data_IF_753728904287
#
_entry.id   IF_753728904287
#
_cell.length_a   1.000
_cell.length_b   1.000
_cell.length_c   1.000
_cell.angle_alpha   90.00
_cell.angle_beta   90.00
_cell.angle_gamma   90.00
#
_symmetry.space_group_name_H-M   'P 1'
#
loop_
_entity.id
_entity.type
_entity.pdbx_description
1 polymer ?
#
# COMPACT_ATOMS: atom_id res chain seq x y z
N UNK A 1 -74.72 -120.34 -3.85
CA UNK A 1 -74.64 -119.29 -2.62
C UNK A 1 -72.94 -119.33 -1.86
N UNK A 2 -72.45 -118.14 -1.48
CA UNK A 2 -71.26 -118.22 -0.74
C UNK A 2 -70.92 -118.36 0.53
N UNK A 3 -72.39 -119.37 1.16
CA UNK A 3 -72.88 -119.30 2.59
C UNK A 3 -71.40 -120.83 2.65
N UNK A 4 -71.11 -121.43 1.95
CA UNK A 4 -70.34 -122.99 2.44
C UNK A 4 -68.64 -122.51 1.72
N UNK A 5 -68.48 -121.69 0.84
CA UNK A 5 -66.76 -121.24 0.30
C UNK A 5 -65.96 -120.24 1.37
N UNK A 6 -65.44 -120.97 1.94
CA UNK A 6 -64.07 -120.33 2.32
C UNK A 6 -63.19 -119.73 1.41
N UNK A 7 -62.67 -118.49 1.47
CA UNK A 7 -61.78 -117.69 0.70
C UNK A 7 -60.58 -117.36 1.24
N UNK A 8 -59.28 -118.04 0.82
CA UNK A 8 -58.32 -117.57 1.65
C UNK A 8 -58.00 -115.68 1.53
N UNK A 9 -56.97 -115.94 2.48
CA UNK A 9 -56.95 -114.58 2.88
C UNK A 9 -56.53 -112.99 2.25
N UNK A 10 -57.44 -111.96 2.10
CA UNK A 10 -57.48 -110.84 0.72
C UNK A 10 -57.82 -111.40 0.06
N UNK A 11 -59.40 -112.51 -0.35
CA UNK A 11 -59.92 -112.67 -1.07
C UNK A 11 -61.23 -112.54 -0.43
N UNK A 12 -62.51 -112.30 -1.78
CA UNK A 12 -64.01 -112.26 -1.06
C UNK A 12 -64.73 -112.92 -1.74
N UNK A 13 -65.66 -113.61 -1.35
CA UNK A 13 -66.84 -114.86 -2.31
C UNK A 13 -67.66 -113.53 -2.76
N UNK A 14 -67.82 -114.10 -4.13
CA UNK A 14 -68.26 -113.60 -5.30
C UNK A 14 -69.19 -113.80 -6.42
N UNK A 15 -70.30 -114.02 -6.13
CA UNK A 15 -70.96 -114.84 -7.22
C UNK A 15 -71.07 -114.44 -8.86
N UNK A 16 -70.50 -115.32 -9.80
CA UNK A 16 -70.07 -114.11 -11.34
C UNK A 16 -70.42 -115.46 -12.10
N UNK A 17 -71.19 -115.38 -12.69
CA UNK A 17 -71.86 -116.12 -13.93
C UNK A 17 -72.77 -117.21 -13.45
N UNK A 18 -73.40 -117.03 -11.96
CA UNK A 18 -74.13 -118.15 -10.96
C UNK A 18 -73.15 -118.69 -10.10
N UNK A 19 -71.45 -118.76 -10.33
CA UNK A 19 -71.00 -119.59 -9.67
C UNK A 19 -70.51 -118.95 -8.69
N UNK A 20 -70.03 -119.00 -7.33
CA UNK A 20 -69.46 -118.70 -6.30
C UNK A 20 -67.78 -118.59 -6.41
N UNK A 21 -67.21 -117.89 -6.64
CA UNK A 21 -65.66 -117.98 -7.03
C UNK A 21 -64.95 -116.43 -5.56
N UNK A 22 -63.99 -116.85 -5.34
CA UNK A 22 -63.00 -115.92 -4.43
C UNK A 22 -62.43 -115.44 -5.16
N UNK A 23 -62.48 -113.97 -5.57
CA UNK A 23 -61.85 -112.68 -6.31
C UNK A 23 -60.82 -112.33 -5.09
N UNK A 24 -60.04 -111.88 -5.45
CA UNK A 24 -59.15 -110.57 -4.83
C UNK A 24 -59.75 -109.66 -4.33
N UNK A 25 -59.49 -109.23 -2.82
CA UNK A 25 -60.36 -107.66 -3.03
C UNK A 25 -59.79 -106.84 -3.36
N UNK A 26 -60.54 -105.83 -4.20
CA UNK A 26 -59.77 -104.40 -4.57
C UNK A 26 -59.03 -103.54 -3.80
N UNK A 27 -57.99 -103.74 -4.68
CA UNK A 27 -56.86 -102.96 -3.62
C UNK A 27 -57.57 -101.51 -3.19
N UNK A 28 -57.63 -100.86 -1.89
CA UNK A 28 -58.04 -99.99 -1.14
C UNK A 28 -57.22 -99.08 -0.28
N UNK A 29 -57.58 -98.07 -0.07
CA UNK A 29 -56.58 -97.39 1.51
C UNK A 29 -56.84 -97.73 2.33
N UNK A 30 -58.16 -99.08 2.52
CA UNK A 30 -58.56 -99.26 4.15
C UNK A 30 -57.27 -99.66 5.01
N UNK A 31 -56.42 -100.54 4.45
CA UNK A 31 -55.76 -101.54 5.05
C UNK A 31 -54.35 -100.57 4.41
N UNK A 32 -54.03 -99.73 3.97
CA UNK A 32 -52.60 -99.09 3.72
C UNK A 32 -52.01 -98.37 5.22
N UNK A 33 -51.08 -98.29 5.58
CA UNK A 33 -50.76 -97.18 6.74
C UNK A 33 -49.63 -96.57 6.00
N UNK A 34 -50.13 -95.01 5.79
CA UNK A 34 -48.75 -94.42 5.43
C UNK A 34 -47.97 -93.69 6.20
N UNK A 35 -46.91 -93.30 6.45
CA UNK A 35 -46.20 -93.16 7.35
C UNK A 35 -46.66 -91.46 7.40
N UNK A 36 -45.71 -90.87 8.68
CA UNK A 36 -46.51 -89.69 9.12
C UNK A 36 -45.98 -88.10 8.15
N UNK A 37 -47.04 -87.22 7.74
CA UNK A 37 -47.26 -86.45 6.92
C UNK A 37 -47.52 -87.19 5.29
N UNK A 38 -48.35 -88.10 5.17
CA UNK A 38 -48.41 -88.39 4.05
C UNK A 38 -50.20 -88.95 4.25
N UNK A 39 -50.66 -89.23 3.18
CA UNK A 39 -52.15 -89.83 3.02
C UNK A 39 -52.27 -90.91 2.49
N UNK A 40 -53.18 -91.56 2.45
CA UNK A 40 -53.61 -92.58 1.39
C UNK A 40 -54.35 -92.05 0.05
N UNK A 41 -53.92 -92.00 -1.18
CA UNK A 41 -54.86 -91.55 -1.84
C UNK A 41 -55.09 -92.96 -3.48
N UNK A 42 -56.20 -92.89 -4.34
CA UNK A 42 -56.32 -93.38 -4.87
C UNK A 42 -55.80 -92.98 -6.65
N UNK A 43 -54.42 -93.48 -6.81
CA UNK A 43 -54.18 -92.89 -8.43
C UNK A 43 -53.84 -93.93 -9.29
N UNK A 44 -54.57 -93.97 -10.42
CA UNK A 44 -54.85 -94.88 -11.39
C UNK A 44 -55.13 -96.27 -11.02
N UNK A 45 -56.10 -96.09 -9.99
CA UNK A 45 -56.66 -97.71 -9.39
C UNK A 45 -55.94 -98.21 -8.76
N UNK A 46 -54.50 -97.92 -8.17
CA UNK A 46 -53.91 -98.18 -6.72
C UNK A 46 -53.76 -97.14 -6.11
N UNK A 47 -53.73 -97.70 -4.55
CA UNK A 47 -53.52 -96.90 -3.38
C UNK A 47 -52.04 -96.44 -3.27
N UNK A 48 -52.08 -95.02 -3.31
CA UNK A 48 -50.89 -94.73 -2.96
C UNK A 48 -50.11 -93.61 -1.58
N UNK A 49 -49.20 -93.52 -1.07
CA UNK A 49 -49.52 -92.50 0.02
C UNK A 49 -48.85 -91.45 -0.93
N UNK A 50 -49.17 -90.00 -0.63
CA UNK A 50 -49.08 -89.02 -1.28
C UNK A 50 -48.65 -88.28 0.07
N UNK A 51 -47.42 -87.22 0.24
CA UNK A 51 -47.48 -85.74 1.07
C UNK A 51 -48.65 -84.54 1.32
N UNK A 52 -48.86 -85.21 2.19
CA UNK A 52 -50.07 -84.07 2.63
C UNK A 52 -49.17 -82.55 2.56
N UNK A 53 -49.36 -81.98 1.65
CA UNK A 53 -48.72 -80.45 1.60
C UNK A 53 -49.57 -79.58 2.48
N UNK A 54 -49.32 -79.73 4.20
CA UNK A 54 -49.15 -78.92 4.76
C UNK A 54 -48.44 -77.43 4.95
N UNK A 55 -48.77 -76.93 4.00
CA UNK A 55 -48.29 -75.30 3.95
C UNK A 55 -48.81 -75.10 5.17
N UNK A 56 -48.00 -74.40 5.98
CA UNK A 56 -47.98 -74.00 7.65
C UNK A 56 -49.15 -73.10 7.92
N UNK A 57 -50.25 -72.86 8.36
CA UNK A 57 -51.09 -71.77 7.73
C UNK A 57 -51.22 -70.86 9.15
N UNK A 58 -50.21 -71.48 10.13
CA UNK A 58 -50.36 -71.09 11.40
C UNK A 58 -48.86 -71.05 12.05
N UNK A 59 -48.28 -70.40 12.63
CA UNK A 59 -47.07 -70.02 13.25
C UNK A 59 -46.83 -71.19 14.68
N UNK A 60 -47.72 -72.23 14.87
CA UNK A 60 -47.87 -72.69 16.07
C UNK A 60 -47.18 -73.93 15.72
N UNK A 61 -46.61 -74.07 14.61
CA UNK A 61 -45.75 -75.65 14.13
C UNK A 61 -44.48 -74.60 13.32
N UNK A 62 -44.38 -73.30 13.21
CA UNK A 62 -43.14 -73.15 12.82
C UNK A 62 -41.78 -72.98 13.62
N UNK A 63 -40.95 -73.54 13.56
CA UNK A 63 -39.75 -73.32 14.39
C UNK A 63 -38.28 -72.21 13.79
N UNK A 64 -38.59 -71.16 13.54
CA UNK A 64 -37.65 -70.11 13.44
C UNK A 64 -36.08 -69.81 13.51
N UNK A 65 -35.34 -69.91 12.71
CA UNK A 65 -34.37 -70.32 13.59
C UNK A 65 -33.84 -68.82 14.19
N UNK A 66 -32.64 -68.67 14.69
CA UNK A 66 -32.25 -68.09 16.26
C UNK A 66 -32.41 -66.37 15.36
N UNK A 67 -32.56 -65.27 15.89
CA UNK A 67 -32.99 -64.20 15.80
C UNK A 67 -34.26 -63.55 14.51
N UNK A 68 -34.90 -64.53 14.32
CA UNK A 68 -36.36 -64.78 13.85
C UNK A 68 -37.50 -64.97 14.72
N UNK A 69 -38.68 -64.52 14.01
CA UNK A 69 -39.98 -64.78 14.87
C UNK A 69 -40.91 -64.97 13.62
N UNK A 70 -41.87 -66.15 14.08
CA UNK A 70 -42.81 -66.61 12.73
C UNK A 70 -44.17 -65.19 13.01
N UNK A 71 -44.38 -64.54 11.89
CA UNK A 71 -45.55 -63.99 11.24
C UNK A 71 -46.00 -64.40 10.49
N UNK A 72 -47.48 -64.34 10.48
CA UNK A 72 -48.33 -64.54 9.34
C UNK A 72 -48.28 -63.30 8.63
N UNK A 73 -48.07 -63.62 7.27
CA UNK A 73 -47.87 -62.49 5.72
C UNK A 73 -48.55 -63.09 4.42
N UNK A 74 -49.77 -62.59 4.21
CA UNK A 74 -50.43 -62.92 3.33
C UNK A 74 -50.74 -64.04 3.65
N UNK A 75 -51.77 -64.49 4.34
CA UNK A 75 -52.26 -65.90 5.25
C UNK A 75 -50.98 -66.98 5.39
N UNK A 76 -49.80 -66.80 5.34
CA UNK A 76 -48.75 -67.70 5.08
C UNK A 76 -47.47 -67.21 6.64
N UNK A 77 -47.75 -68.57 7.28
CA UNK A 77 -46.08 -68.15 8.17
C UNK A 77 -45.33 -68.09 7.59
N UNK A 78 -44.66 -67.15 7.95
CA UNK A 78 -43.10 -66.72 7.15
C UNK A 78 -42.13 -66.24 8.49
N UNK A 79 -41.16 -66.85 8.80
CA UNK A 79 -39.61 -65.97 9.83
C UNK A 79 -39.38 -65.14 9.37
N UNK A 80 -39.05 -63.88 10.23
CA UNK A 80 -39.03 -62.24 9.86
C UNK A 80 -37.84 -62.01 11.08
N UNK A 81 -36.89 -61.49 10.33
CA UNK A 81 -36.02 -60.29 11.25
C UNK A 81 -36.51 -59.84 11.98
N UNK A 82 -36.10 -59.96 13.52
CA UNK A 82 -36.26 -58.71 14.28
C UNK A 82 -35.46 -57.58 14.00
N UNK A 83 -35.83 -56.25 13.34
CA UNK A 83 -35.26 -55.14 13.16
C UNK A 83 -33.96 -55.13 14.30
N UNK A 84 -32.84 -54.98 14.12
CA UNK A 84 -31.85 -54.61 14.86
C UNK A 84 -32.28 -53.97 16.13
N UNK A 85 -31.75 -54.01 17.41
CA UNK A 85 -32.02 -52.76 18.47
C UNK A 85 -30.52 -51.86 18.94
N UNK A 86 -30.57 -50.96 19.55
CA UNK A 86 -29.51 -50.48 20.01
C UNK A 86 -28.84 -51.90 21.41
N UNK A 87 -29.40 -52.58 21.44
CA UNK A 87 -28.52 -53.55 22.07
C UNK A 87 -27.36 -54.26 21.49
N UNK A 88 -28.01 -54.35 20.14
CA UNK A 88 -27.38 -55.32 19.03
C UNK A 88 -26.23 -55.05 18.53
N UNK A 89 -25.57 -53.50 18.71
CA UNK A 89 -24.99 -53.13 17.86
C UNK A 89 -23.86 -51.73 18.98
N UNK A 90 -22.26 -52.75 19.18
CA UNK A 90 -21.41 -51.83 19.85
C UNK A 90 -21.04 -50.70 18.96
N UNK A 91 -20.95 -49.68 19.51
CA UNK A 91 -20.94 -48.05 18.97
C UNK A 91 -18.95 -47.90 19.30
N UNK A 92 -18.56 -46.72 18.39
CA UNK A 92 -17.04 -46.69 18.65
C UNK A 92 -17.03 -45.56 19.98
N UNK A 93 -16.02 -45.51 20.53
CA UNK A 93 -15.55 -44.66 21.66
C UNK A 93 -16.28 -43.29 21.49
N UNK A 94 -16.73 -42.70 22.10
CA UNK A 94 -17.37 -41.36 21.88
C UNK A 94 -18.92 -41.30 21.19
N UNK A 95 -19.65 -42.16 20.84
CA UNK A 95 -20.66 -42.08 20.42
C UNK A 95 -21.59 -42.76 20.86
N UNK A 96 -22.65 -42.75 20.83
CA UNK A 96 -23.80 -43.20 21.16
C UNK A 96 -25.09 -43.95 20.73
N UNK A 97 -25.48 -44.56 21.04
CA UNK A 97 -26.55 -45.64 19.90
C UNK A 97 -27.84 -45.16 20.13
N UNK A 98 -28.47 -44.74 18.70
CA UNK A 98 -29.89 -43.72 18.74
C UNK A 98 -30.53 -44.74 17.65
N UNK A 99 -31.96 -44.73 17.93
CA UNK A 99 -33.02 -45.50 16.73
C UNK A 99 -33.18 -44.31 16.24
N UNK A 100 -33.23 -44.34 15.19
CA UNK A 100 -33.31 -43.40 13.65
C UNK A 100 -33.90 -43.97 12.49
N UNK A 101 -35.32 -43.74 12.53
CA UNK A 101 -36.41 -44.15 11.39
C UNK A 101 -36.22 -45.71 11.69
N UNK A 102 -36.26 -46.55 12.84
CA UNK A 102 -36.75 -47.87 13.00
C UNK A 102 -35.19 -48.44 12.84
N UNK A 103 -34.25 -48.07 13.00
CA UNK A 103 -33.09 -48.99 12.75
C UNK A 103 -32.21 -48.15 13.83
N UNK A 104 -30.86 -48.56 14.20
CA UNK A 104 -30.16 -48.47 15.21
C UNK A 104 -28.97 -47.52 14.83
N UNK A 105 -28.59 -46.30 14.75
CA UNK A 105 -27.48 -46.05 14.38
C UNK A 105 -26.27 -45.48 15.42
N UNK A 106 -25.21 -45.49 15.26
CA UNK A 106 -24.00 -44.81 16.46
C UNK A 106 -24.28 -43.55 15.98
N UNK A 107 -24.96 -42.54 16.94
CA UNK A 107 -24.44 -40.92 16.79
C UNK A 107 -23.18 -40.39 17.23
N UNK A 108 -22.46 -39.47 17.08
CA UNK A 108 -21.63 -38.75 17.61
C UNK A 108 -22.35 -37.81 18.67
N UNK A 109 -22.64 -37.79 19.87
CA UNK A 109 -23.33 -36.79 20.90
C UNK A 109 -22.45 -35.32 20.15
N UNK A 110 -22.99 -34.77 19.57
CA UNK A 110 -22.56 -33.74 19.19
C UNK A 110 -22.05 -32.71 20.44
N UNK A 111 -20.86 -32.80 20.51
CA UNK A 111 -19.93 -32.68 21.91
C UNK A 111 -20.94 -30.67 21.36
N UNK A 112 -21.54 -30.11 22.24
CA UNK A 112 -22.42 -28.84 22.08
C UNK A 112 -21.10 -28.26 21.46
N UNK A 113 -22.31 -27.34 20.09
CA UNK A 113 -21.12 -26.24 19.40
C UNK A 113 -20.79 -25.35 20.71
N UNK A 114 -20.03 -25.71 21.39
CA UNK A 114 -19.38 -24.10 22.23
C UNK A 114 -19.14 -23.23 21.00
N UNK A 115 -19.58 -22.45 20.92
CA UNK A 115 -19.35 -21.56 19.94
C UNK A 115 -18.07 -20.75 19.83
N UNK A 116 -17.30 -21.29 18.59
CA UNK A 116 -15.80 -21.30 19.10
C UNK A 116 -15.81 -20.07 19.00
N UNK A 117 -14.66 -19.47 20.02
CA UNK A 117 -14.05 -18.70 20.78
C UNK A 117 -12.86 -18.15 20.13
N UNK A 118 -12.17 -17.15 20.32
CA UNK A 118 -11.11 -16.33 20.54
C UNK A 118 -9.74 -17.32 20.95
N UNK A 119 -10.46 -17.86 21.90
CA UNK A 119 -9.35 -19.01 22.49
C UNK A 119 -8.86 -20.16 22.26
N UNK A 120 -9.87 -20.52 21.55
CA UNK A 120 -9.53 -21.51 20.20
C UNK A 120 -9.04 -21.50 18.34
N UNK A 121 -8.94 -20.13 18.65
CA UNK A 121 -8.50 -19.51 17.11
C UNK A 121 -7.20 -18.98 17.74
N UNK A 122 -5.78 -19.89 17.23
CA UNK A 122 -4.69 -19.04 16.60
C UNK A 122 -4.58 -18.28 15.38
N UNK A 123 -3.86 -16.97 15.92
CA UNK A 123 -3.96 -16.06 14.57
C UNK A 123 -2.65 -16.05 14.41
N UNK A 124 -2.50 -15.73 12.82
CA UNK A 124 -1.24 -15.61 12.35
C UNK A 124 -0.23 -14.09 12.59
N UNK A 125 0.77 -13.89 12.59
CA UNK A 125 1.85 -12.61 12.85
C UNK A 125 0.55 -11.32 12.58
N UNK A 126 0.68 -10.88 13.10
CA UNK A 126 0.31 -9.17 12.89
C UNK A 126 -1.63 -9.35 12.94
N UNK A 127 -1.97 -10.28 13.11
CA UNK A 127 -3.25 -10.37 12.85
C UNK A 127 -3.89 -10.79 14.52
N UNK A 128 -5.16 -9.97 14.91
CA UNK A 128 -5.59 -10.95 15.90
C UNK A 128 -7.08 -11.27 16.41
N UNK A 129 -7.54 -11.98 16.67
CA UNK A 129 -8.66 -12.28 16.79
C UNK A 129 -10.06 -11.42 17.42
N UNK A 130 -10.86 -11.41 16.53
CA UNK A 130 -11.98 -10.32 16.87
C UNK A 130 -13.40 -11.29 16.81
N UNK A 131 -14.59 -11.37 17.43
CA UNK A 131 -15.86 -12.02 16.97
C UNK A 131 -16.47 -10.95 16.38
N UNK A 132 -16.79 -11.41 15.28
CA UNK A 132 -17.69 -10.53 13.88
C UNK A 132 -18.63 -11.54 13.67
N UNK A 133 -20.70 -10.86 13.80
CA UNK A 133 -21.53 -11.82 13.30
C UNK A 133 -21.60 -12.97 14.21
N UNK A 134 -20.89 -12.46 15.70
CA UNK A 134 -21.33 -14.52 16.35
C UNK A 134 -20.03 -15.48 15.86
N UNK A 135 -19.19 -14.90 15.35
CA UNK A 135 -18.32 -16.16 14.85
C UNK A 135 -16.61 -15.65 15.37
N UNK A 136 -15.76 -15.80 15.44
CA UNK A 136 -14.37 -15.30 15.82
C UNK A 136 -13.84 -15.59 14.40
N UNK A 137 -12.71 -14.80 13.88
CA UNK A 137 -12.29 -13.75 12.89
C UNK A 137 -10.94 -13.79 13.13
N UNK A 138 -9.97 -14.07 12.81
CA UNK A 138 -8.33 -13.41 12.56
C UNK A 138 -8.74 -11.91 11.31
N UNK A 139 -8.63 -11.12 12.34
CA UNK A 139 -8.57 -9.68 11.79
C UNK A 139 -7.34 -8.89 11.32
N UNK A 140 -6.31 -8.25 10.68
CA UNK A 140 -5.61 -7.59 10.68
C UNK A 140 -5.14 -6.77 12.15
N UNK A 141 -3.94 -6.51 12.49
CA UNK A 141 -3.89 -5.37 13.19
C UNK A 141 -4.03 -4.09 12.71
N UNK A 142 -5.06 -3.25 13.12
CA UNK A 142 -5.39 -1.87 12.37
C UNK A 142 -3.92 -1.29 12.42
N UNK A 143 -3.44 -0.79 11.65
CA UNK A 143 -1.88 -0.18 11.84
C UNK A 143 -2.25 1.34 12.73
N UNK A 144 -1.62 1.50 13.64
CA UNK A 144 -1.71 2.91 14.58
C UNK A 144 -0.74 4.01 14.13
N UNK A 145 -0.84 5.10 15.01
CA UNK A 145 0.12 5.91 14.81
C UNK A 145 1.38 5.72 15.53
N UNK A 146 1.30 4.24 16.04
CA UNK A 146 2.49 3.78 17.52
C UNK A 146 3.66 3.28 15.63
N UNK A 147 3.14 2.46 14.75
CA UNK A 147 3.35 1.92 13.91
C UNK A 147 3.96 2.30 12.40
N UNK A 148 3.79 4.28 12.57
CA UNK A 148 3.83 4.97 11.35
C UNK A 148 5.11 6.14 11.71
N UNK A 149 5.90 6.28 11.03
CA UNK A 149 6.97 7.18 10.88
C UNK A 149 6.94 8.46 10.05
N UNK A 150 6.25 9.41 10.87
CA UNK A 150 5.45 10.62 9.89
C UNK A 150 6.87 11.63 9.73
N UNK A 151 7.28 12.15 8.62
CA UNK A 151 7.69 13.25 8.02
C UNK A 151 8.60 14.70 9.08
N UNK A 152 9.14 15.31 9.35
CA UNK A 152 9.39 16.41 10.10
C UNK A 152 8.27 17.66 10.01
N UNK A 153 7.20 17.78 10.34
CA UNK A 153 6.32 19.21 10.52
C UNK A 153 4.97 17.86 10.39
N UNK A 154 5.00 17.12 9.89
CA UNK A 154 4.00 16.17 10.44
C UNK A 154 3.38 15.34 11.24
N UNK A 155 2.61 15.34 11.63
CA UNK A 155 2.22 14.58 13.02
C UNK A 155 0.83 13.33 12.59
N UNK A 156 1.16 12.24 12.89
CA UNK A 156 0.16 10.98 12.94
C UNK A 156 -1.50 11.16 13.48
N UNK A 157 -2.27 11.18 13.00
CA UNK A 157 -3.78 11.35 12.88
C UNK A 157 -4.38 10.36 12.92
N UNK A 158 -5.49 9.74 13.50
CA UNK A 158 -6.49 8.38 13.16
C UNK A 158 -7.15 9.23 12.18
N UNK A 159 -7.64 8.52 11.16
CA UNK A 159 -8.39 9.54 10.55
C UNK A 159 -9.34 8.02 9.38
N UNK A 160 -10.45 8.14 9.43
CA UNK A 160 -11.61 7.35 9.22
C UNK A 160 -10.89 6.18 9.49
N UNK A 161 -10.39 6.13 11.31
CA UNK A 161 -9.60 5.01 11.74
C UNK A 161 -7.94 4.00 11.09
N UNK A 162 -7.91 4.78 10.03
CA UNK A 162 -6.34 4.56 9.41
C UNK A 162 -5.24 5.99 9.95
N UNK A 163 -4.39 5.42 10.05
CA UNK A 163 -3.03 6.15 10.72
C UNK A 163 -2.58 7.44 9.25
N UNK A 164 -2.99 8.38 9.35
CA UNK A 164 -2.86 9.30 8.34
C UNK A 164 -1.53 10.47 8.77
N UNK A 165 -0.22 10.78 8.26
CA UNK A 165 0.52 12.05 8.32
C UNK A 165 -0.18 13.05 8.13
N UNK A 166 -0.60 13.81 8.69
CA UNK A 166 -1.19 15.15 8.44
C UNK A 166 0.16 15.91 8.79
N UNK A 167 -0.27 17.73 7.96
CA UNK A 167 0.66 18.16 8.50
C UNK A 167 0.27 19.19 9.68
N UNK A 168 1.14 18.55 10.84
CA UNK A 168 1.02 19.43 11.88
C UNK A 168 0.60 20.99 11.43
N UNK A 169 -0.69 21.27 11.66
CA UNK A 169 -1.07 22.59 11.68
C UNK A 169 -0.12 23.33 12.68
N UNK A 170 1.26 23.73 12.81
CA UNK A 170 1.48 24.48 13.86
C UNK A 170 0.34 25.64 14.04
N UNK A 171 -0.17 25.63 14.76
CA UNK A 171 -1.31 26.67 15.29
C UNK A 171 -0.90 27.72 14.75
N UNK A 172 -1.90 28.56 13.58
CA UNK A 172 -1.16 29.16 13.09
C UNK A 172 -0.86 30.64 13.38
N UNK A 173 0.80 30.31 14.04
CA UNK A 173 1.77 31.37 14.08
C UNK A 173 2.07 31.88 13.52
N UNK A 174 1.18 33.34 13.12
CA UNK A 174 1.33 34.36 12.20
C UNK A 174 2.09 34.44 11.71
N UNK A 175 3.20 34.41 10.29
CA UNK A 175 4.73 34.59 10.43
C UNK A 175 4.83 35.57 11.27
N UNK A 176 5.87 35.78 12.08
CA UNK A 176 5.84 37.21 12.87
C UNK A 176 7.76 37.25 12.20
N UNK A 177 8.09 38.92 12.31
CA UNK A 177 9.50 39.67 12.11
C UNK A 177 10.44 38.36 12.71
N UNK A 178 10.20 37.68 13.45
CA UNK A 178 10.77 36.84 14.03
C UNK A 178 11.44 35.63 13.02
N UNK A 179 10.71 35.38 12.09
CA UNK A 179 10.71 34.46 10.98
C UNK A 179 11.31 34.94 9.81
N UNK A 180 11.49 36.36 9.61
CA UNK A 180 11.61 36.39 7.91
C UNK A 180 13.10 37.30 8.61
N UNK A 181 14.08 36.87 7.87
CA UNK A 181 15.30 37.81 7.17
C UNK A 181 15.17 38.70 5.97
N UNK A 182 15.51 40.23 6.59
CA UNK A 182 14.94 41.32 5.65
C UNK A 182 16.68 41.36 5.02
N UNK A 183 16.68 41.75 3.85
CA UNK A 183 17.86 42.14 3.21
C UNK A 183 18.43 43.53 4.09
N UNK A 184 19.94 43.48 3.74
CA UNK A 184 20.12 44.91 4.04
C UNK A 184 19.65 46.60 3.95
N UNK A 185 18.98 46.94 4.83
CA UNK A 185 18.30 48.05 4.90
C UNK A 185 17.11 48.60 4.93
N UNK A 186 16.23 46.83 5.14
CA UNK A 186 15.08 46.92 5.27
C UNK A 186 14.92 46.03 6.98
N UNK A 187 13.81 46.79 7.32
CA UNK A 187 13.25 46.51 8.54
C UNK A 187 11.92 45.66 8.12
N UNK A 188 11.87 44.36 8.79
CA UNK A 188 10.78 44.07 8.60
C UNK A 188 9.24 44.58 9.67
N UNK A 189 8.07 44.82 8.68
CA UNK A 189 7.26 45.41 9.58
C UNK A 189 5.66 44.33 9.23
N UNK A 190 4.97 44.53 10.03
CA UNK A 190 3.59 43.54 10.16
C UNK A 190 2.59 44.51 9.52
N UNK A 191 2.21 43.89 8.38
CA UNK A 191 1.62 44.68 7.17
C UNK A 191 0.09 43.76 7.23
N UNK A 192 -1.18 44.41 7.25
CA UNK A 192 -2.19 43.50 7.21
C UNK A 192 -2.37 42.19 7.72
N UNK A 193 -1.23 42.54 9.05
CA UNK A 193 -1.23 40.93 9.48
C UNK A 193 -0.16 39.91 9.02
N UNK A 194 0.41 40.34 8.00
CA UNK A 194 1.65 39.53 7.51
C UNK A 194 2.89 40.22 7.50
N UNK A 195 3.99 39.36 7.68
CA UNK A 195 5.60 40.46 7.73
C UNK A 195 6.02 40.62 6.76
N UNK A 196 6.22 41.59 6.42
CA UNK A 196 6.91 42.77 5.17
C UNK A 196 8.44 43.50 5.37
N UNK A 197 8.82 43.13 4.31
CA UNK A 197 10.30 43.94 4.54
C UNK A 197 10.19 45.25 3.76
N UNK A 198 10.02 46.41 4.94
CA UNK A 198 9.83 47.77 4.17
C UNK A 198 11.50 48.52 4.68
N UNK A 199 11.56 49.23 3.23
CA UNK A 199 12.73 49.87 3.67
C UNK A 199 12.41 50.99 5.08
N UNK A 200 13.45 51.28 6.06
CA UNK A 200 13.50 51.84 6.99
C UNK A 200 13.62 53.02 6.00
N UNK A 201 12.58 54.03 6.41
CA UNK A 201 12.19 55.76 6.40
C UNK A 201 13.24 56.36 7.31
N UNK A 202 13.99 55.94 7.74
CA UNK A 202 14.63 56.66 8.88
C UNK A 202 16.23 56.88 8.72
N UNK A 203 16.46 56.65 7.40
CA UNK A 203 17.83 57.16 6.73
C UNK A 203 17.10 58.65 5.56
N UNK A 204 16.93 59.55 6.17
CA UNK A 204 17.37 60.78 5.53
C UNK A 204 18.47 61.00 5.23
N UNK A 205 19.04 59.92 4.69
CA UNK A 205 20.83 60.29 3.28
C UNK A 205 20.03 61.12 2.38
N UNK A 206 19.86 62.42 2.03
CA UNK A 206 19.58 62.78 0.40
C UNK A 206 20.72 61.80 -0.58
N UNK A 207 19.89 60.77 -1.41
CA UNK A 207 20.90 60.21 -2.79
C UNK A 207 21.85 61.06 -3.06
N UNK A 208 23.05 60.79 -3.28
CA UNK A 208 24.18 61.46 -3.72
C UNK A 208 24.73 61.11 -4.75
N UNK A 209 25.64 61.82 -5.70
CA UNK A 209 26.97 60.89 -7.06
C UNK A 209 27.58 59.90 -6.53
N UNK A 210 27.62 58.86 -4.80
CA UNK A 210 28.24 57.78 -4.25
C UNK A 210 27.33 56.41 -4.73
N UNK A 211 26.02 56.91 -4.78
CA UNK A 211 24.88 55.96 -4.75
C UNK A 211 24.61 56.24 -6.04
N UNK A 212 25.49 56.74 -7.71
CA UNK A 212 24.49 56.51 -8.71
C UNK A 212 25.83 56.32 -9.65
N UNK A 213 25.91 54.76 -10.21
CA UNK A 213 26.92 54.44 -11.32
C UNK A 213 26.14 55.10 -12.55
N UNK A 214 26.63 55.85 -13.19
CA UNK A 214 26.65 56.26 -14.62
C UNK A 214 27.19 55.90 -15.82
N UNK A 215 26.97 55.36 -16.73
CA UNK A 215 27.00 54.72 -17.97
C UNK A 215 28.05 56.06 -18.28
N UNK A 216 28.80 55.07 -19.48
CA UNK A 216 30.34 55.75 -20.05
C UNK A 216 30.23 56.93 -20.86
N UNK A 217 31.09 58.03 -20.73
CA UNK A 217 29.80 59.04 -21.01
C UNK A 217 29.71 60.14 -20.26
N UNK A 218 28.98 59.78 -19.13
CA UNK A 218 28.66 60.65 -18.68
C UNK A 218 29.29 61.06 -17.33
N UNK A 219 28.71 61.93 -16.74
CA UNK A 219 28.91 62.37 -15.22
C UNK A 219 27.60 62.95 -14.48
N UNK A 220 27.62 62.32 -13.45
CA UNK A 220 26.77 62.83 -12.32
C UNK A 220 27.12 63.59 -11.63
N UNK A 221 25.93 64.72 -11.72
CA UNK A 221 25.33 66.25 -11.28
C UNK A 221 24.12 66.49 -9.81
N UNK A 222 24.38 67.07 -9.22
CA UNK A 222 23.27 67.24 -7.73
C UNK A 222 22.84 68.21 -8.64
N UNK A 223 21.08 67.91 -8.44
CA UNK A 223 20.32 69.03 -8.89
C UNK A 223 19.08 69.10 -8.09
N UNK A 224 18.32 70.18 -7.47
CA UNK A 224 17.28 70.36 -6.62
C UNK A 224 16.64 69.52 -6.27
N UNK A 225 16.99 68.41 -5.07
CA UNK A 225 16.16 67.07 -4.99
C UNK A 225 16.50 65.99 -5.10
N UNK A 226 18.02 65.51 -5.80
CA UNK A 226 19.17 64.23 -6.25
C UNK A 226 20.09 64.54 -7.38
N UNK A 227 20.54 62.89 -7.24
CA UNK A 227 21.71 62.92 -7.95
C UNK A 227 21.14 62.50 -9.20
N UNK A 228 21.44 63.13 -10.61
CA UNK A 228 21.46 62.76 -12.19
C UNK A 228 22.68 62.92 -12.92
N UNK A 229 23.00 61.86 -13.97
CA UNK A 229 23.77 61.21 -15.26
C UNK A 229 23.64 62.58 -15.94
N UNK A 230 24.44 63.29 -16.34
CA UNK A 230 24.55 64.33 -17.37
C UNK A 230 25.67 63.67 -17.92
N UNK A 231 25.68 64.28 -19.91
CA UNK A 231 26.40 63.88 -20.45
C UNK A 231 27.66 64.64 -20.03
N UNK A 232 29.00 64.14 -20.38
CA UNK A 232 30.50 65.46 -19.83
C UNK A 232 30.17 66.34 -21.42
N UNK A 233 30.44 67.27 -20.39
CA UNK A 233 29.94 68.67 -21.95
C UNK A 233 28.13 69.61 -21.67
N UNK A 234 27.51 68.92 -20.71
CA UNK A 234 26.54 69.23 -20.44
C UNK A 234 26.32 69.91 -18.93
N UNK A 235 25.76 70.87 -19.03
CA UNK A 235 25.56 71.94 -17.46
C UNK A 235 23.67 71.71 -17.43
N UNK A 236 23.58 71.75 -15.99
CA UNK A 236 22.18 71.86 -15.69
C UNK A 236 21.97 73.14 -15.69
N UNK A 237 20.68 73.09 -16.32
CA UNK A 237 19.88 74.63 -16.30
C UNK A 237 18.43 74.60 -16.12
N UNK A 238 18.08 75.36 -15.19
CA UNK A 238 16.49 75.57 -14.98
C UNK A 238 15.72 76.23 -15.97
N UNK A 239 15.02 75.10 -16.91
CA UNK A 239 14.31 75.16 -17.68
C UNK A 239 12.61 75.36 -17.75
N UNK A 240 12.03 76.17 -17.53
CA UNK A 240 10.36 76.35 -17.55
C UNK A 240 9.99 75.37 -15.69
N UNK A 241 10.97 75.48 -14.99
CA UNK A 241 10.80 74.87 -13.65
C UNK A 241 11.28 73.61 -13.42
N UNK A 242 12.08 72.89 -14.47
CA UNK A 242 12.49 71.87 -14.31
C UNK A 242 14.22 71.26 -14.67
N UNK A 243 14.93 71.05 -14.06
CA UNK A 243 16.52 70.61 -14.03
C UNK A 243 16.68 69.90 -15.47
N UNK A 244 17.27 70.61 -16.49
CA UNK A 244 17.35 69.95 -18.17
C UNK A 244 19.24 70.14 -17.96
N UNK A 245 19.42 68.65 -18.18
CA UNK A 245 21.15 68.72 -18.60
C UNK A 245 20.83 69.39 -19.91
N UNK A 246 21.66 70.86 -20.67
CA UNK A 246 22.06 71.47 -21.56
C UNK A 246 23.13 71.17 -22.24
N UNK A 247 23.80 70.85 -23.50
CA UNK A 247 24.71 71.16 -23.79
C UNK A 247 25.17 72.77 -23.85
N UNK A 248 26.47 72.58 -22.98
CA UNK A 248 27.41 73.75 -23.25
C UNK A 248 28.04 74.52 -24.27
N UNK A 249 27.36 75.41 -24.69
CA UNK A 249 27.99 76.05 -26.06
C UNK A 249 28.68 76.67 -25.55
N UNK A 250 29.76 75.88 -25.23
CA UNK A 250 31.55 76.19 -25.44
C UNK A 250 31.88 76.93 -26.67
N UNK A 251 31.81 78.38 -26.30
CA UNK A 251 32.60 79.34 -27.43
C UNK A 251 34.37 78.97 -27.42
N UNK A 252 35.01 78.59 -28.29
CA UNK A 252 36.05 77.80 -28.25
C UNK A 252 37.04 79.34 -27.45
N UNK A 253 37.51 78.74 -26.33
CA UNK A 253 38.39 79.61 -25.40
C UNK A 253 39.53 79.49 -27.06
N UNK A 254 40.13 80.55 -26.96
CA UNK A 254 41.45 81.23 -28.10
C UNK A 254 42.76 80.38 -27.20
N UNK A 255 43.10 79.60 -28.35
CA UNK A 255 44.48 78.59 -27.88
C UNK A 255 45.42 79.42 -27.11
N UNK A 256 45.83 78.83 -26.26
CA UNK A 256 46.95 79.55 -25.25
C UNK A 256 47.88 78.79 -24.78
N UNK A 257 49.47 79.31 -24.71
CA UNK A 257 49.99 78.27 -24.25
C UNK A 257 49.98 77.90 -23.19
N UNK A 258 49.21 77.79 -22.34
CA UNK A 258 48.85 76.64 -21.19
C UNK A 258 48.50 75.58 -21.37
N UNK A 259 47.66 75.22 -22.74
CA UNK A 259 46.99 74.41 -23.21
C UNK A 259 48.18 73.36 -23.93
N UNK A 260 49.53 74.03 -23.93
CA UNK A 260 50.47 73.19 -24.99
C UNK A 260 52.04 72.49 -23.96
N UNK A 261 51.59 71.06 -24.15
CA UNK A 261 52.99 70.98 -23.20
C UNK A 261 53.97 70.76 -24.28
N UNK A 262 55.04 71.35 -24.65
CA UNK A 262 56.17 71.57 -24.75
C UNK A 262 57.12 70.91 -24.72
N UNK A 263 58.00 69.85 -25.80
CA UNK A 263 58.95 68.74 -25.18
C UNK A 263 60.15 69.89 -24.96
N UNK A 264 61.23 68.86 -23.57
CA UNK A 264 62.37 69.52 -23.35
C UNK A 264 62.85 70.25 -24.61
N UNK A 265 63.22 71.39 -23.82
CA UNK A 265 64.62 72.34 -24.81
C UNK A 265 63.48 73.24 -25.43
N UNK A 266 62.57 73.48 -26.17
CA UNK A 266 61.55 74.43 -26.64
C UNK A 266 60.39 74.90 -25.49
N UNK A 267 60.34 76.28 -25.72
CA UNK A 267 59.60 77.51 -25.27
C UNK A 267 57.84 77.06 -26.16
N UNK A 268 56.85 77.36 -25.75
CA UNK A 268 55.93 78.25 -25.88
C UNK A 268 55.82 79.44 -26.77
N UNK A 269 55.30 79.40 -28.00
CA UNK A 269 54.83 80.91 -28.74
C UNK A 269 54.10 81.31 -29.07
N UNK A 270 53.40 81.87 -28.96
CA UNK A 270 51.89 82.54 -30.16
C UNK A 270 52.76 82.94 -31.51
N UNK A 271 52.55 81.86 -32.85
CA UNK A 271 52.68 82.32 -33.83
C UNK A 271 51.66 82.61 -34.50
N UNK A 272 51.81 83.85 -35.56
CA UNK A 272 50.33 83.56 -36.07
C UNK A 272 48.97 83.66 -35.50
N UNK A 273 48.72 83.65 -34.27
CA UNK A 273 47.33 83.24 -33.36
C UNK A 273 47.45 82.20 -32.89
N UNK A 274 48.67 81.35 -33.00
CA UNK A 274 48.26 79.33 -32.11
C UNK A 274 49.48 79.44 -31.33
N UNK A 275 49.27 78.53 -30.55
CA UNK A 275 50.74 78.39 -30.02
C UNK A 275 51.24 77.26 -30.28
N UNK A 276 52.85 77.40 -30.71
CA UNK A 276 53.84 76.90 -30.76
C UNK A 276 55.14 76.37 -30.48
N UNK A 277 55.49 75.31 -30.36
CA UNK A 277 56.47 74.95 -29.62
C UNK A 277 58.12 75.25 -30.44
N UNK A 278 58.57 76.53 -29.96
CA UNK A 278 60.30 76.29 -30.75
C UNK A 278 60.93 76.12 -29.46
N UNK A 279 62.08 75.80 -30.57
CA UNK A 279 63.64 75.65 -29.81
C UNK A 279 63.89 76.92 -28.84
N UNK A 280 64.44 76.54 -28.08
CA UNK A 280 65.29 77.58 -27.09
C UNK A 280 66.81 77.33 -27.63
N UNK A 281 67.56 77.92 -28.21
CA UNK A 281 68.99 77.81 -28.61
C UNK A 281 69.38 77.95 -27.49
N UNK A 282 69.90 76.98 -26.87
CA UNK A 282 70.47 77.21 -25.49
C UNK A 282 72.16 77.60 -25.65
N UNK A 283 72.47 78.59 -25.03
CA UNK A 283 73.59 79.00 -24.88
C UNK A 283 74.25 77.83 -24.09
N UNK A 284 75.54 77.42 -24.63
CA UNK A 284 76.24 76.65 -23.81
C UNK A 284 76.45 77.26 -22.05
N UNK A 285 76.18 76.62 -21.34
CA UNK A 285 76.51 76.95 -19.81
C UNK A 285 78.40 76.54 -19.57
N UNK A 286 78.21 77.58 -18.87
CA UNK A 286 80.02 77.83 -18.88
C UNK A 286 80.13 76.49 -17.72
N UNK A 287 81.46 75.87 -18.15
CA UNK A 287 81.68 75.16 -17.07
C UNK A 287 81.98 75.58 -15.76
N UNK A 288 81.30 74.70 -14.74
CA UNK A 288 81.69 75.08 -13.23
C UNK A 288 82.04 73.63 -12.17
N UNK A 289 82.91 74.35 -11.54
CA UNK A 289 83.59 73.38 -10.60
C UNK A 289 82.64 72.32 -9.43
N UNK A 290 81.28 72.73 -10.24
CA UNK A 290 80.27 71.98 -9.52
C UNK A 290 80.32 70.13 -10.94
N UNK A 291 80.57 70.32 -11.80
CA UNK A 291 80.78 69.65 -13.08
C UNK A 291 81.87 68.65 -13.09
N UNK A 292 82.95 68.62 -12.33
CA UNK A 292 83.95 68.14 -11.72
C UNK A 292 84.06 67.31 -10.32
N UNK A 293 84.37 66.54 -9.81
CA UNK A 293 84.59 66.12 -8.70
C UNK A 293 86.33 65.26 -8.58
N UNK A 294 86.73 66.22 -7.56
CA UNK A 294 88.26 66.08 -7.49
C UNK A 294 88.69 65.21 -5.83
N UNK A 295 89.88 64.89 -6.13
CA UNK A 295 90.06 63.55 -5.30
C UNK A 295 90.60 64.06 -3.94
N UNK A 296 90.38 63.63 -3.27
CA UNK A 296 90.63 63.80 -1.40
C UNK A 296 91.97 64.65 -1.14
N UNK A 297 91.66 65.42 -0.42
CA UNK A 297 93.08 66.58 -0.26
C UNK A 297 93.00 67.58 -1.24
N UNK A 298 92.46 67.49 -2.32
CA UNK A 298 92.33 69.00 -3.64
C UNK A 298 91.14 69.36 -3.55
N UNK A 299 91.21 70.87 -3.97
CA UNK A 299 90.10 71.69 -4.21
C UNK A 299 89.78 72.04 -5.83
N UNK A 300 88.50 72.20 -5.98
CA UNK A 300 88.56 72.72 -7.14
C UNK A 300 88.39 74.03 -7.12
N UNK A 301 89.39 74.65 -8.11
CA UNK A 301 89.47 75.94 -8.26
C UNK A 301 89.29 77.07 -9.95
N UNK A 302 88.42 77.56 -10.35
CA UNK A 302 88.58 77.95 -11.54
C UNK A 302 89.75 78.42 -12.06
N UNK A 303 90.76 77.90 -12.70
CA UNK A 303 91.99 77.98 -13.52
C UNK A 303 91.69 78.71 -14.50
N UNK A 304 92.15 80.04 -15.41
CA UNK A 304 91.36 80.83 -16.60
C UNK A 304 90.38 80.47 -17.78
N UNK A 305 89.57 80.09 -16.62
CA UNK A 305 87.90 79.99 -17.00
C UNK A 305 87.75 78.85 -17.17
N UNK A 306 88.17 77.74 -16.73
CA UNK A 306 87.77 75.98 -16.77
C UNK A 306 88.31 75.92 -15.27
N UNK A 307 87.53 74.65 -14.69
CA UNK A 307 87.45 74.25 -13.12
C UNK A 307 88.55 73.27 -13.68
N UNK A 308 89.48 73.53 -12.07
CA UNK A 308 90.92 72.33 -12.16
C UNK A 308 90.88 71.80 -10.76
N UNK A 309 91.14 71.03 -10.30
CA UNK A 309 91.91 70.60 -9.10
C UNK A 309 92.95 70.90 -8.61
N UNK A 310 93.22 71.17 -7.57
CA UNK A 310 94.53 71.82 -7.04
C UNK A 310 94.56 71.73 -5.45
#
# INVERSE_FOLDING_TARGET
SCSDLHCPKDTRCQVTNGWPRCVHNRPSCDNVHCHKDTKCQMIDGWPRCVQIKVSPRSCHDVHCPKDTTCHMVDDQSRCVHHPPTCQDIQCPKDSSCHMVSGWPRCVQPKTSIRRPSCSDLQCPKDTRCQVTNGWPRCVHNRPSCQDVHCQKDTSCQMIDGWPKCVQTKVTSRRPSCHDVQCPKDTTCHMVSGHPQCAQTKTSIRRPSCSDLHCPQGTSCQMTHGGPRCCQKDTSCQMIAGWPKCVQIKVSPRRPSCSDLHCPKDTTCHMVSGHPQCVQTKVSPRRPSCHDIHCPKATRCQMVSGQPQCV
#
